data_IF_373211666382
#
_entry.id   IF_373211666382
#
_cell.length_a   1.000
_cell.length_b   1.000
_cell.length_c   1.000
_cell.angle_alpha   90.00
_cell.angle_beta   90.00
_cell.angle_gamma   90.00
#
_symmetry.space_group_name_H-M   'P 1'
#
loop_
_entity.id
_entity.type
_entity.pdbx_description
1 polymer ?
#
# COMPACT_ATOMS: atom_id res chain seq x y z
N UNK A 1 23.09 8.67 -8.62
CA UNK A 1 22.00 8.25 -9.79
C UNK A 1 21.54 9.15 -10.51
N UNK A 2 22.58 10.84 -10.39
CA UNK A 2 22.33 11.65 -11.35
C UNK A 2 23.37 11.37 -12.54
N UNK A 3 22.31 12.04 -13.40
CA UNK A 3 22.70 11.62 -14.97
C UNK A 3 23.01 10.49 -15.66
N UNK A 4 22.23 9.83 -14.91
CA UNK A 4 22.60 8.19 -15.35
C UNK A 4 21.43 8.18 -16.03
N UNK A 5 21.04 7.07 -16.73
CA UNK A 5 20.08 6.10 -17.27
C UNK A 5 20.08 4.84 -17.65
N UNK A 6 19.07 4.09 -17.28
CA UNK A 6 18.65 2.25 -17.08
C UNK A 6 17.91 2.18 -17.79
N UNK A 7 17.89 0.95 -18.88
CA UNK A 7 16.83 0.16 -19.23
C UNK A 7 16.16 -0.80 -18.11
N UNK A 8 16.91 -1.41 -17.28
CA UNK A 8 16.22 -1.79 -16.11
C UNK A 8 16.91 -1.31 -14.32
N UNK A 9 15.71 -1.24 -13.87
CA UNK A 9 15.75 -1.22 -12.19
C UNK A 9 15.25 -2.61 -11.50
N UNK A 10 16.47 -2.60 -10.69
CA UNK A 10 15.90 -3.81 -9.68
C UNK A 10 15.57 -3.17 -8.11
N UNK A 11 14.35 -3.28 -7.96
CA UNK A 11 14.88 -2.78 -5.85
C UNK A 11 14.55 -4.46 -5.43
N UNK A 12 14.90 -4.42 -4.36
CA UNK A 12 15.19 -4.76 -3.60
C UNK A 12 14.28 -4.67 -2.23
N UNK A 13 13.59 -5.59 -1.86
CA UNK A 13 12.98 -4.93 -0.13
C UNK A 13 12.00 -3.79 -0.71
N UNK A 14 11.44 -3.49 -1.52
CA UNK A 14 10.95 -1.95 -1.90
C UNK A 14 10.02 -1.07 -1.10
N UNK A 15 9.38 -2.23 -0.42
CA UNK A 15 8.87 -1.46 1.21
C UNK A 15 9.90 -0.52 2.20
N UNK A 16 11.33 -0.92 1.81
CA UNK A 16 12.25 0.01 2.80
C UNK A 16 12.71 1.49 1.70
N UNK A 17 11.76 1.32 0.58
CA UNK A 17 12.28 2.61 0.22
C UNK A 17 10.90 3.52 0.56
N UNK A 18 11.02 4.84 0.62
CA UNK A 18 10.31 6.05 0.35
C UNK A 18 9.39 5.83 -1.22
N UNK A 19 8.54 6.67 -1.23
CA UNK A 19 7.71 6.92 -2.55
C UNK A 19 8.08 7.98 -3.71
N UNK A 20 9.38 8.68 -2.52
CA UNK A 20 9.89 9.63 -3.38
C UNK A 20 11.22 9.28 -3.57
N UNK A 21 12.06 8.15 -2.81
CA UNK A 21 13.15 7.33 -3.56
C UNK A 21 12.47 6.25 -5.05
N UNK A 22 11.46 5.65 -4.84
CA UNK A 22 10.81 4.70 -6.24
C UNK A 22 11.01 6.05 -7.10
N UNK A 23 9.86 6.97 -6.80
CA UNK A 23 9.49 7.71 -8.03
C UNK A 23 11.23 8.94 -8.73
N UNK A 24 11.71 9.04 -8.10
CA UNK A 24 12.58 9.50 -8.30
C UNK A 24 13.79 8.36 -9.75
N UNK A 25 13.62 7.19 -8.78
CA UNK A 25 14.66 6.24 -9.58
C UNK A 25 14.08 5.84 -11.02
N UNK A 26 12.51 6.23 -11.00
CA UNK A 26 11.45 5.67 -12.40
C UNK A 26 11.91 6.55 -13.30
N UNK A 27 12.59 7.86 -12.78
CA UNK A 27 12.84 9.18 -13.86
C UNK A 27 14.20 9.08 -14.64
N UNK A 28 14.93 7.84 -13.97
CA UNK A 28 15.75 6.97 -14.60
C UNK A 28 15.71 6.19 -15.71
N UNK A 29 14.61 5.32 -15.75
CA UNK A 29 14.52 4.20 -15.95
C UNK A 29 14.18 4.38 -17.56
N UNK A 30 15.00 4.73 -18.60
CA UNK A 30 14.87 4.95 -19.80
C UNK A 30 16.07 3.86 -20.64
N UNK A 31 15.23 4.43 -21.81
CA UNK A 31 16.14 3.69 -22.68
C UNK A 31 17.88 4.43 -23.26
N UNK A 32 18.71 3.18 -23.14
CA UNK A 32 20.25 3.53 -23.27
C UNK A 32 20.51 3.70 -24.60
N UNK A 33 19.42 3.04 -25.55
CA UNK A 33 20.00 2.88 -26.86
C UNK A 33 18.95 2.80 -28.05
N UNK A 34 18.50 2.77 -29.00
CA UNK A 34 17.63 2.40 -30.04
C UNK A 34 17.15 0.17 -29.50
N UNK A 35 15.64 -0.25 -29.72
CA UNK A 35 15.48 -1.58 -29.36
C UNK A 35 15.44 -1.75 -28.17
N UNK A 36 16.15 -1.05 -27.05
CA UNK A 36 16.14 -1.07 -25.71
C UNK A 36 14.68 -1.11 -24.96
N UNK A 37 14.86 -2.76 -24.34
CA UNK A 37 13.25 -2.92 -23.32
C UNK A 37 13.37 -2.02 -21.90
N UNK A 38 12.90 -0.98 -21.47
CA UNK A 38 12.75 -0.20 -20.39
C UNK A 38 11.64 -1.05 -19.34
N UNK A 39 12.22 -1.74 -17.89
CA UNK A 39 11.35 -2.11 -17.24
C UNK A 39 11.97 -1.51 -15.83
N UNK A 40 10.94 -2.39 -14.79
CA UNK A 40 11.45 -2.53 -13.16
C UNK A 40 10.69 -3.52 -12.84
N UNK A 41 11.55 -4.02 -12.07
CA UNK A 41 10.86 -5.00 -10.96
C UNK A 41 11.26 -4.83 -9.27
N UNK A 42 10.58 -5.67 -8.76
CA UNK A 42 10.64 -5.05 -7.21
C UNK A 42 10.36 -6.81 -6.49
N UNK A 43 11.14 -7.05 -5.52
CA UNK A 43 10.79 -7.61 -3.96
C UNK A 43 10.30 -6.85 -3.02
N UNK A 44 9.57 -7.56 -2.50
CA UNK A 44 8.62 -6.85 -1.52
C UNK A 44 8.23 -7.74 -0.38
N UNK A 45 8.25 -7.83 1.02
CA UNK A 45 7.94 -8.07 2.29
C UNK A 45 6.64 -7.11 2.87
N UNK A 46 5.54 -7.40 3.10
CA UNK A 46 5.12 -6.37 4.32
C UNK A 46 5.50 -6.08 5.18
N UNK A 47 5.70 -4.51 5.66
CA UNK A 47 6.05 -3.87 6.71
C UNK A 47 7.10 -2.67 5.94
N UNK A 48 7.74 -1.70 7.02
CA UNK A 48 8.10 -0.99 6.35
C UNK A 48 7.99 0.35 6.43
N UNK A 49 8.70 1.54 6.09
CA UNK A 49 8.63 2.81 5.61
C UNK A 49 7.54 3.19 4.27
N UNK A 50 7.92 2.39 3.33
CA UNK A 50 6.97 2.08 2.38
C UNK A 50 5.96 1.35 2.37
N UNK A 51 5.58 0.52 3.10
CA UNK A 51 4.33 -0.12 2.87
C UNK A 51 3.44 0.19 2.93
N UNK A 52 2.59 1.09 3.31
CA UNK A 52 1.38 1.75 2.40
C UNK A 52 1.37 2.17 1.20
N UNK A 53 2.29 3.06 0.91
CA UNK A 53 2.32 3.06 -0.71
C UNK A 53 2.85 1.95 -1.82
N UNK A 54 2.82 0.71 -1.48
CA UNK A 54 3.67 0.12 -2.02
C UNK A 54 2.07 -1.11 -2.37
N UNK A 55 1.69 -1.14 -1.28
CA UNK A 55 0.19 -1.69 -1.03
C UNK A 55 -0.89 -1.23 -1.62
N UNK A 56 -1.29 -0.03 -1.71
CA UNK A 56 -2.12 0.97 -2.49
C UNK A 56 -1.79 0.95 -4.06
N UNK A 57 -0.45 0.93 -4.06
CA UNK A 57 0.06 1.22 -5.64
C UNK A 57 0.02 -0.33 -6.14
N UNK A 58 0.50 -1.58 -5.42
CA UNK A 58 0.01 -3.08 -6.13
C UNK A 58 -0.60 -3.74 -6.13
N UNK A 59 -0.77 -3.67 -4.44
CA UNK A 59 -1.47 -4.83 -3.94
C UNK A 59 -3.19 -4.43 -3.83
N UNK A 60 -3.27 -3.54 -3.62
CA UNK A 60 -4.57 -3.17 -3.38
C UNK A 60 -5.54 -3.12 -4.67
N UNK A 61 -5.28 -2.68 -5.43
CA UNK A 61 -6.16 -2.06 -6.85
C UNK A 61 -6.51 -3.08 -7.22
N UNK A 62 -6.03 -4.43 -7.16
CA UNK A 62 -6.42 -5.70 -7.86
C UNK A 62 -6.41 -6.68 -7.49
N UNK A 63 -7.06 -7.78 -8.04
CA UNK A 63 -6.43 -9.25 -7.88
C UNK A 63 -4.88 -9.65 -8.17
N UNK A 64 -4.29 -10.24 -7.32
CA UNK A 64 -2.80 -10.64 -7.87
C UNK A 64 -3.02 -11.16 -8.83
N UNK A 65 -2.32 -11.05 -9.52
CA UNK A 65 -1.85 -11.67 -11.19
C UNK A 65 -2.30 -10.73 -12.06
N UNK A 66 -3.05 -9.58 -11.69
CA UNK A 66 -3.95 -9.21 -12.81
C UNK A 66 -2.94 -7.75 -13.05
N UNK A 67 -2.76 -7.63 -14.40
CA UNK A 67 -1.92 -6.76 -15.54
C UNK A 67 -2.75 -5.42 -14.88
N UNK A 68 -2.51 -4.68 -13.82
CA UNK A 68 -3.13 -2.88 -14.23
C UNK A 68 -2.27 -1.85 -15.40
N UNK A 69 -3.02 -1.22 -15.90
CA UNK A 69 -2.91 -0.64 -16.85
C UNK A 69 -3.49 1.05 -16.64
N UNK A 70 -2.34 1.86 -16.48
CA UNK A 70 -2.64 2.95 -16.11
C UNK A 70 -2.14 3.81 -17.33
N UNK A 71 -3.32 5.07 -17.49
CA UNK A 71 -3.07 6.11 -18.75
C UNK A 71 -2.10 7.47 -18.08
N UNK A 72 -0.78 7.82 -18.59
CA UNK A 72 -0.34 8.90 -18.24
C UNK A 72 -0.02 9.87 -18.90
N UNK A 73 -0.73 10.97 -18.94
CA UNK A 73 -0.90 11.83 -19.65
C UNK A 73 0.14 13.47 -19.47
N UNK A 74 0.75 13.73 -20.57
CA UNK A 74 1.07 14.74 -20.11
C UNK A 74 1.19 15.74 -21.15
N UNK A 75 1.90 17.15 -21.52
CA UNK A 75 1.28 17.97 -22.23
C UNK A 75 2.61 18.57 -23.00
N UNK A 76 2.77 19.01 -24.27
CA UNK A 76 4.07 18.72 -24.59
C UNK A 76 4.22 20.44 -25.03
N UNK A 77 5.03 21.22 -25.12
CA UNK A 77 5.36 22.79 -25.01
C UNK A 77 4.31 23.41 -25.89
N UNK A 78 4.16 22.34 -27.26
CA UNK A 78 3.25 22.72 -28.01
C UNK A 78 1.81 23.06 -28.20
N UNK A 79 1.30 22.24 -26.84
CA UNK A 79 -0.13 22.04 -26.47
C UNK A 79 -0.59 20.86 -26.27
N UNK A 80 0.15 19.90 -27.46
CA UNK A 80 -0.02 18.35 -27.64
C UNK A 80 0.09 17.77 -26.34
N UNK A 81 -0.93 16.67 -26.20
CA UNK A 81 -1.78 16.23 -25.10
C UNK A 81 -0.64 14.61 -25.52
N UNK A 82 0.20 14.34 -24.62
CA UNK A 82 0.72 12.93 -25.05
C UNK A 82 0.85 12.14 -23.95
N UNK A 83 0.10 11.04 -24.25
CA UNK A 83 -0.83 9.89 -23.54
C UNK A 83 0.12 8.72 -23.62
N UNK A 84 1.09 8.11 -22.16
CA UNK A 84 1.21 6.88 -22.15
C UNK A 84 0.90 5.85 -21.43
N UNK A 85 0.89 4.79 -21.84
CA UNK A 85 0.02 3.52 -21.56
C UNK A 85 1.61 3.14 -20.62
N UNK A 86 1.55 2.88 -19.29
CA UNK A 86 2.30 2.24 -18.53
C UNK A 86 1.35 0.80 -17.56
N UNK A 87 1.79 0.09 -17.48
CA UNK A 87 1.44 -1.56 -16.79
C UNK A 87 2.65 -1.39 -15.58
N UNK A 88 1.49 -2.34 -14.83
CA UNK A 88 2.12 -3.09 -13.36
C UNK A 88 1.61 -4.22 -13.04
N UNK A 89 1.91 -5.33 -12.15
CA UNK A 89 1.35 -6.55 -12.13
C UNK A 89 1.84 -6.71 -10.59
N UNK A 90 1.23 -7.04 -9.74
CA UNK A 90 1.35 -7.70 -8.18
C UNK A 90 1.58 -8.98 -8.70
N UNK A 91 2.15 -10.05 -7.75
CA UNK A 91 2.85 -11.73 -8.34
C UNK A 91 2.93 -12.21 -6.75
N UNK A 92 1.96 -12.50 -5.53
CA UNK A 92 1.86 -12.86 -4.42
C UNK A 92 3.04 -14.22 -4.90
N UNK A 93 4.07 -14.02 -3.55
CA UNK A 93 4.48 -15.52 -3.26
C UNK A 93 5.16 -15.85 -2.00
N UNK A 94 4.74 -16.81 -1.53
CA UNK A 94 5.03 -17.37 0.09
C UNK A 94 6.20 -17.52 0.75
N UNK A 95 6.17 -18.27 1.39
CA UNK A 95 7.84 -19.00 1.91
C UNK A 95 7.31 -20.44 1.14
N UNK A 96 5.99 -21.06 1.34
CA UNK A 96 5.42 -22.10 1.15
C UNK A 96 5.84 -22.17 -0.92
N UNK A 97 5.88 -21.20 -1.70
CA UNK A 97 6.24 -21.33 -2.59
C UNK A 97 7.66 -21.38 -3.05
N UNK A 98 8.71 -21.64 -2.28
CA UNK A 98 10.68 -21.70 -2.71
C UNK A 98 10.75 -23.36 -1.89
N UNK A 99 10.26 -24.16 -2.29
CA UNK A 99 10.60 -25.89 -2.51
C UNK A 99 11.98 -25.93 -1.58
N UNK A 100 13.25 -25.10 -2.61
CA UNK A 100 14.45 -25.54 -2.15
C UNK A 100 15.05 -24.86 -0.98
N UNK A 101 13.98 -23.62 -0.80
CA UNK A 101 14.52 -23.12 0.61
C UNK A 101 14.00 -24.52 1.78
N UNK A 102 13.17 -24.97 2.01
CA UNK A 102 12.34 -25.83 2.45
C UNK A 102 12.80 -27.14 2.74
N UNK A 103 13.31 -27.57 1.42
CA UNK A 103 13.99 -28.96 1.42
C UNK A 103 15.71 -28.63 2.13
N UNK A 104 16.20 -27.42 1.63
CA UNK A 104 17.65 -27.10 2.31
C UNK A 104 17.67 -26.60 3.94
N UNK A 105 16.92 -25.88 4.01
CA UNK A 105 16.15 -25.77 5.85
C UNK A 105 15.04 -26.08 6.33
N UNK A 106 14.51 -27.35 6.81
CA UNK A 106 13.39 -27.58 7.26
C UNK A 106 12.98 -26.59 8.23
N UNK A 107 14.34 -26.23 9.61
CA UNK A 107 13.72 -25.72 10.33
C UNK A 107 13.68 -24.13 10.77
N UNK A 108 13.74 -23.24 8.71
CA UNK A 108 12.93 -22.00 8.56
C UNK A 108 11.95 -21.78 9.13
N UNK A 109 10.92 -22.65 9.04
CA UNK A 109 9.27 -22.32 9.25
C UNK A 109 9.27 -22.56 10.75
N UNK A 110 9.83 -22.64 11.63
CA UNK A 110 9.77 -22.79 13.01
C UNK A 110 10.44 -21.35 13.29
N UNK A 111 11.45 -20.69 12.53
CA UNK A 111 12.00 -19.53 13.39
C UNK A 111 10.73 -18.54 12.38
N UNK A 112 10.28 -18.62 11.29
CA UNK A 112 9.04 -17.25 11.04
C UNK A 112 7.79 -17.51 12.05
N UNK A 113 7.91 -18.70 12.10
CA UNK A 113 5.98 -19.43 13.25
C UNK A 113 6.17 -18.93 14.85
N UNK A 114 7.71 -18.78 15.13
CA UNK A 114 8.29 -17.89 16.61
C UNK A 114 8.08 -16.65 16.42
N UNK A 115 8.11 -15.54 15.36
CA UNK A 115 7.68 -14.60 15.14
C UNK A 115 6.79 -13.82 15.78
N UNK A 116 6.66 -12.68 16.70
CA UNK A 116 5.72 -11.38 16.89
C UNK A 116 4.25 -11.93 16.10
N UNK A 117 3.37 -12.14 16.00
CA UNK A 117 1.71 -12.35 15.08
C UNK A 117 2.19 -11.61 14.26
N UNK A 118 1.79 -10.28 14.04
CA UNK A 118 1.71 -9.47 12.73
C UNK A 118 3.29 -9.65 11.62
N UNK A 119 4.42 -10.14 12.48
CA UNK A 119 5.72 -10.39 11.48
C UNK A 119 5.73 -11.63 10.82
N UNK A 120 4.83 -12.49 11.87
CA UNK A 120 4.76 -13.92 11.23
C UNK A 120 3.67 -14.08 10.11
N UNK A 121 2.70 -13.18 10.46
CA UNK A 121 1.67 -13.27 8.51
C UNK A 121 2.33 -12.65 7.67
N UNK A 122 2.88 -11.58 7.74
CA UNK A 122 3.63 -10.60 6.89
C UNK A 122 4.38 -11.88 6.13
N UNK A 123 5.53 -12.66 6.53
CA UNK A 123 6.62 -13.05 6.11
C UNK A 123 6.21 -14.59 5.45
N UNK A 124 5.32 -15.25 7.00
CA UNK A 124 4.47 -16.54 6.38
C UNK A 124 3.62 -16.47 5.59
N UNK A 125 2.89 -15.69 5.76
CA UNK A 125 1.56 -15.63 4.64
C UNK A 125 1.63 -14.88 3.26
N UNK A 126 2.27 -13.77 3.57
CA UNK A 126 2.79 -12.19 2.51
C UNK A 126 1.42 -11.30 2.91
N UNK A 127 0.82 -11.65 4.60
CA UNK A 127 -0.16 -10.53 4.97
C UNK A 127 0.05 -9.16 4.62
N UNK A 128 -0.68 -8.79 3.54
CA UNK A 128 -0.02 -7.16 3.76
C UNK A 128 -1.23 -6.15 5.19
N UNK A 129 -1.85 -6.54 4.91
CA UNK A 129 -3.57 -6.30 6.18
C UNK A 129 -3.00 -6.35 7.93
N UNK A 130 -1.82 -7.16 7.72
CA UNK A 130 -0.72 -7.16 9.06
C UNK A 130 0.52 -6.53 9.35
N UNK A 131 0.88 -5.60 10.04
CA UNK A 131 2.00 -5.17 9.86
C UNK A 131 2.40 -4.55 11.55
N UNK A 132 3.47 -4.01 11.27
CA UNK A 132 4.41 -3.59 13.21
C UNK A 132 3.47 -2.39 13.40
N UNK A 133 3.01 -1.68 14.28
CA UNK A 133 2.57 -0.95 14.83
C UNK A 133 1.30 -0.33 15.36
N UNK A 134 0.53 -1.28 14.35
CA UNK A 134 -1.07 -1.14 14.31
C UNK A 134 -1.43 -1.24 15.85
N UNK A 135 -2.13 -0.42 16.15
CA UNK A 135 -2.86 -0.56 17.53
C UNK A 135 -4.14 -1.36 17.87
N UNK A 136 -4.95 -1.58 16.76
CA UNK A 136 -5.78 -2.56 16.73
C UNK A 136 -5.61 -3.30 15.53
N UNK A 137 -4.82 -4.95 15.94
CA UNK A 137 -4.64 -5.78 15.39
C UNK A 137 -5.85 -6.54 14.58
N UNK A 138 -7.26 -6.31 15.59
CA UNK A 138 -8.31 -7.49 14.91
C UNK A 138 -8.83 -6.14 14.16
N UNK A 139 -8.97 -5.00 14.05
CA UNK A 139 -9.36 -4.34 12.85
C UNK A 139 -8.96 -5.03 11.32
N UNK A 140 -10.50 -5.19 10.59
CA UNK A 140 -9.92 -5.70 9.65
C UNK A 140 -11.16 -5.21 8.41
N UNK A 141 -11.00 -4.80 7.39
CA UNK A 141 -11.80 -4.35 6.22
C UNK A 141 -12.37 -5.87 4.99
N UNK A 142 -13.28 -6.21 5.07
CA UNK A 142 -13.33 -7.82 4.63
C UNK A 142 -14.52 -7.14 3.50
N UNK A 143 -14.25 -6.96 2.33
CA UNK A 143 -15.52 -6.35 1.67
C UNK A 143 -16.68 -8.13 1.10
N UNK A 144 -16.29 -9.13 1.49
CA UNK A 144 -17.07 -10.19 1.55
C UNK A 144 -18.15 -9.74 2.81
N UNK A 145 -17.80 -9.15 3.54
CA UNK A 145 -19.00 -9.70 4.81
C UNK A 145 -18.96 -8.01 5.38
N UNK A 146 -19.78 -7.06 4.29
CA UNK A 146 -19.70 -5.84 4.25
C UNK A 146 -21.32 -5.80 4.88
N UNK A 147 -22.11 -6.63 3.91
CA UNK A 147 -23.70 -6.71 3.93
C UNK A 147 -23.91 -6.93 5.41
N UNK A 148 -23.23 -8.55 6.22
CA UNK A 148 -23.63 -8.97 7.38
C UNK A 148 -22.99 -8.48 8.48
N UNK A 149 -21.88 -7.92 8.11
CA UNK A 149 -21.22 -7.10 8.70
C UNK A 149 -20.35 -8.11 10.67
N UNK A 150 -19.86 -9.47 9.75
CA UNK A 150 -19.97 -10.15 10.27
C UNK A 150 -17.82 -10.13 10.01
N UNK A 151 -16.70 -10.16 10.78
CA UNK A 151 -15.49 -10.43 10.83
C UNK A 151 -14.92 -9.08 9.86
N UNK A 152 -15.42 -7.65 10.05
CA UNK A 152 -15.03 -7.05 9.42
C UNK A 152 -15.70 -5.61 10.26
N UNK A 153 -14.85 -4.70 10.09
CA UNK A 153 -15.15 -3.22 10.69
C UNK A 153 -15.53 -2.18 9.72
N UNK A 154 -15.78 -2.46 8.60
CA UNK A 154 -15.93 -1.73 7.61
C UNK A 154 -17.40 -2.08 7.17
N UNK A 155 -18.63 -1.46 6.61
CA UNK A 155 -19.50 -1.56 5.84
C UNK A 155 -19.87 -0.52 5.09
N UNK A 156 -21.04 -1.16 4.36
CA UNK A 156 -21.56 -0.70 3.15
C UNK A 156 -21.77 1.20 3.21
N UNK A 157 -21.79 2.08 2.25
CA UNK A 157 -21.75 3.40 3.11
C UNK A 157 -23.09 3.40 2.91
N UNK A 158 -23.59 4.35 3.65
CA UNK A 158 -25.39 4.49 3.59
C UNK A 158 -25.33 5.84 4.42
N UNK A 159 -26.49 6.50 4.16
CA UNK A 159 -27.60 7.90 4.76
C UNK A 159 -27.23 8.04 5.83
N UNK A 160 -26.15 9.03 6.74
CA UNK A 160 -26.64 9.25 8.10
C UNK A 160 -27.31 10.22 8.29
N UNK A 161 -28.51 9.21 9.45
CA UNK A 161 -29.37 10.29 9.64
C UNK A 161 -28.99 11.69 10.21
N UNK A 162 -30.21 12.20 9.46
CA UNK A 162 -29.98 14.08 10.68
C UNK A 162 -30.17 14.09 11.67
N UNK A 163 -30.82 13.37 12.66
CA UNK A 163 -30.06 13.21 14.28
C UNK A 163 -29.38 12.82 14.95
N UNK A 164 -28.69 11.83 14.08
CA UNK A 164 -27.48 11.37 14.86
C UNK A 164 -26.22 12.63 15.30
N UNK A 165 -25.72 12.83 16.60
CA UNK A 165 -24.67 13.03 17.04
C UNK A 165 -23.15 13.30 15.79
N UNK A 166 -22.72 14.53 15.29
CA UNK A 166 -21.59 14.19 14.46
C UNK A 166 -20.45 14.82 15.67
N UNK A 167 -19.20 14.15 15.28
CA UNK A 167 -18.17 14.82 15.94
C UNK A 167 -17.02 14.48 15.06
N UNK A 168 -15.91 15.78 15.28
CA UNK A 168 -14.41 15.40 15.04
C UNK A 168 -13.33 15.28 15.52
N UNK A 169 -12.51 14.41 15.32
CA UNK A 169 -11.55 14.24 15.97
C UNK A 169 -10.19 14.15 14.88
N UNK A 170 -9.18 15.45 15.78
CA UNK A 170 -7.82 16.04 14.93
C UNK A 170 -6.95 15.08 15.64
N UNK A 171 -5.94 14.55 14.87
CA UNK A 171 -4.82 14.36 15.26
C UNK A 171 -3.59 14.67 14.69
N UNK A 172 -2.84 15.40 15.29
CA UNK A 172 -1.86 16.28 15.25
C UNK A 172 -0.60 15.46 14.18
N UNK A 173 -0.14 15.88 13.33
CA UNK A 173 1.13 15.13 12.28
C UNK A 173 2.07 15.67 12.85
N UNK A 174 3.20 15.25 13.39
CA UNK A 174 4.33 16.24 13.52
C UNK A 174 5.72 15.76 12.04
N UNK A 175 6.01 14.13 12.45
CA UNK A 175 7.20 13.20 11.57
C UNK A 175 6.17 12.44 11.07
N UNK A 176 4.76 12.33 11.15
CA UNK A 176 3.59 11.37 10.40
C UNK A 176 2.45 12.65 10.08
N UNK A 177 1.93 12.43 9.13
CA UNK A 177 0.26 12.96 8.27
C UNK A 177 -0.15 13.00 9.38
N UNK A 178 -0.84 14.30 9.35
CA UNK A 178 -2.27 14.96 10.54
C UNK A 178 -3.38 13.76 9.72
N UNK A 179 -4.46 13.86 10.65
CA UNK A 179 -5.54 13.15 10.20
C UNK A 179 -6.82 13.71 10.83
N UNK A 180 -7.65 13.89 10.19
CA UNK A 180 -8.88 14.90 11.01
C UNK A 180 -10.14 13.56 10.59
N UNK A 181 -10.82 12.82 11.69
CA UNK A 181 -11.85 12.03 11.33
C UNK A 181 -13.10 12.62 11.66
N UNK A 182 -14.12 12.51 11.17
CA UNK A 182 -15.77 12.08 10.93
C UNK A 182 -16.60 11.57 11.66
N UNK A 183 -17.24 11.41 12.77
CA UNK A 183 -17.63 9.85 13.54
C UNK A 183 -19.25 10.84 13.58
N UNK A 184 -19.98 10.03 13.60
CA UNK A 184 -21.19 9.66 13.99
C UNK A 184 -21.67 8.45 15.00
N UNK A 185 -22.33 8.68 15.64
CA UNK A 185 -22.59 8.12 16.67
C UNK A 185 -24.24 7.91 16.11
N UNK A 186 -25.01 6.55 16.03
CA UNK A 186 -26.39 5.87 16.69
C UNK A 186 -26.59 5.85 17.76
N UNK A 187 -28.16 5.03 18.02
CA UNK A 187 -28.94 5.70 19.37
C UNK A 187 -28.78 4.84 20.56
N UNK A 188 -27.71 3.48 19.74
CA UNK A 188 -27.28 2.04 20.70
C UNK A 188 -25.58 2.50 21.05
N UNK A 189 -25.15 4.11 20.37
CA UNK A 189 -24.02 4.39 21.14
C UNK A 189 -22.55 3.90 19.52
N UNK A 190 -23.31 3.30 18.77
CA UNK A 190 -22.13 2.70 17.88
C UNK A 190 -21.68 4.34 17.19
N UNK A 191 -20.20 4.03 17.18
CA UNK A 191 -19.64 5.01 16.02
C UNK A 191 -18.83 4.47 14.87
N UNK A 192 -19.22 5.22 13.62
CA UNK A 192 -19.21 5.39 12.53
C UNK A 192 -18.60 6.04 11.83
N UNK A 193 -17.21 5.71 11.69
CA UNK A 193 -16.46 6.71 10.93
C UNK A 193 -16.93 7.01 9.69
N UNK A 194 -17.36 8.11 9.17
CA UNK A 194 -17.70 9.05 8.23
C UNK A 194 -17.58 9.33 7.13
N UNK A 195 -16.40 9.82 7.38
CA UNK A 195 -15.24 10.54 6.64
C UNK A 195 -13.98 11.20 7.31
N UNK A 196 -12.40 10.86 6.58
CA UNK A 196 -11.28 10.96 6.92
C UNK A 196 -10.82 12.05 5.66
N UNK A 197 -9.76 13.28 6.29
CA UNK A 197 -9.03 13.47 5.95
C UNK A 197 -7.88 13.16 6.50
N UNK A 198 -6.88 12.63 5.34
CA UNK A 198 -5.31 12.57 6.26
C UNK A 198 -4.43 12.91 5.36
N UNK A 199 -3.58 13.84 5.55
CA UNK A 199 -2.21 14.11 4.55
C UNK A 199 -1.22 15.04 5.23
N UNK A 200 -0.22 15.51 4.32
CA UNK A 200 0.70 16.38 5.42
C UNK A 200 1.05 17.24 4.20
N UNK A 201 1.43 18.19 4.47
CA UNK A 201 2.02 19.57 3.03
C UNK A 201 3.52 18.84 2.54
N UNK A 202 4.07 18.45 3.54
CA UNK A 202 5.82 17.79 3.43
C UNK A 202 6.39 18.76 3.93
N UNK A 203 5.69 19.42 4.67
CA UNK A 203 7.08 20.61 6.02
C UNK A 203 6.79 19.73 7.02
N UNK A 204 7.44 19.46 7.90
CA UNK A 204 7.34 19.95 9.12
C UNK A 204 6.40 20.52 10.31
N UNK A 205 5.74 20.26 10.91
CA UNK A 205 5.07 20.83 11.51
C UNK A 205 3.98 22.06 10.97
N UNK A 206 3.64 21.54 9.39
CA UNK A 206 2.33 21.98 8.99
C UNK A 206 1.10 20.65 9.02
N UNK A 207 0.23 21.37 10.09
CA UNK A 207 -0.99 20.40 9.84
C UNK A 207 -2.01 21.57 9.98
#
# INVERSE_FOLDING_TARGET
>A
YQGQAYDFIGFDELTHFTWEEYSYLLSRNRPNGPDTRVYTRATANPGGIGHGWVKARFVSPAPPGTRMVQMVKARAPDGREIVQRRTRIFIPSTVFDNAALLENDPGYLGTLAALPEAEKKALLYGDWDSFTGQVFTEWKNDPAHYDDQRWTHVIRPFRIPGHWKIWRGYDFGYSKPFSVGWYAADEEGRLYRIRELYGCTGTPNEG
#
